data_IF_561744483853
#
_entry.id   IF_561744483853
#
_cell.length_a   1.000
_cell.length_b   1.000
_cell.length_c   1.000
_cell.angle_alpha   90.00
_cell.angle_beta   90.00
_cell.angle_gamma   90.00
#
_symmetry.space_group_name_H-M   'P 1'
#
loop_
_entity.id
_entity.type
_entity.pdbx_description
1 polymer ?
#
# COMPACT_ATOMS: atom_id res chain seq x y z
N UNK A 1 16.25 -14.00 4.15
CA UNK A 1 14.87 -14.16 3.90
C UNK A 1 14.50 -12.33 3.24
N UNK A 2 13.85 -12.53 1.80
CA UNK A 2 13.37 -11.56 0.61
C UNK A 2 11.86 -11.95 1.22
N UNK A 3 11.02 -10.44 0.87
CA UNK A 3 9.72 -10.66 1.24
C UNK A 3 9.61 -9.60 -0.03
N UNK A 4 8.23 -10.28 -0.70
CA UNK A 4 7.28 -9.31 -1.42
C UNK A 4 6.40 -8.87 -0.44
N UNK A 5 5.66 -7.98 -0.34
CA UNK A 5 4.18 -7.03 -0.31
C UNK A 5 3.98 -6.29 -0.64
N UNK A 6 2.82 -5.99 -0.76
CA UNK A 6 1.81 -4.48 -1.48
C UNK A 6 0.96 -4.25 -0.02
N UNK A 7 0.74 -2.43 -0.83
CA UNK A 7 -0.52 -2.01 0.10
C UNK A 7 -1.01 -0.62 -0.85
N UNK A 8 -1.95 -0.49 -0.37
CA UNK A 8 -2.39 0.33 -1.40
C UNK A 8 -2.64 1.89 -0.46
N UNK A 9 -2.79 2.64 -0.69
CA UNK A 9 -2.24 4.05 0.29
C UNK A 9 -2.10 5.49 -0.95
N UNK A 10 -2.67 6.56 0.28
CA UNK A 10 -2.48 7.87 -0.60
C UNK A 10 -4.57 8.16 -1.17
N UNK A 11 -4.72 8.75 -0.43
CA UNK A 11 -6.28 9.57 -0.66
C UNK A 11 -6.65 10.85 -1.00
N UNK A 12 -7.29 11.01 -2.61
CA UNK A 12 -7.37 12.44 -2.55
C UNK A 12 -8.76 12.80 -1.95
N UNK A 13 -8.38 14.23 -1.46
CA UNK A 13 -9.23 14.55 -0.36
C UNK A 13 -10.71 15.59 -1.01
N UNK A 14 -11.44 15.89 -0.22
CA UNK A 14 -12.37 17.09 -0.77
C UNK A 14 -12.06 17.99 0.26
N UNK A 15 -12.38 19.11 0.00
CA UNK A 15 -12.62 20.65 0.54
C UNK A 15 -12.71 20.25 2.23
N UNK A 16 -13.40 18.90 2.59
CA UNK A 16 -14.18 18.48 4.32
C UNK A 16 -12.56 17.50 4.55
N UNK A 17 -12.02 17.54 3.79
CA UNK A 17 -10.63 16.86 4.56
C UNK A 17 -11.65 15.34 4.15
N UNK A 18 -12.53 14.51 3.76
CA UNK A 18 -13.13 13.70 3.13
C UNK A 18 -12.16 13.13 2.39
N UNK A 19 -12.05 11.57 1.98
CA UNK A 19 -11.03 10.70 1.26
C UNK A 19 -12.20 10.45 -0.20
N UNK A 20 -11.84 10.81 -0.88
CA UNK A 20 -12.65 10.74 -1.90
C UNK A 20 -12.22 8.87 -3.11
N UNK A 21 -11.05 8.85 -3.20
CA UNK A 21 -10.44 7.48 -3.10
C UNK A 21 -9.12 7.20 -3.13
N UNK A 22 -8.39 6.47 -3.09
CA UNK A 22 -7.02 5.36 -3.17
C UNK A 22 -6.33 5.80 -4.41
N UNK A 23 -5.18 6.25 -4.56
CA UNK A 23 -4.48 6.33 -5.46
C UNK A 23 -2.87 5.52 -5.83
N UNK A 24 -2.66 4.76 -4.93
CA UNK A 24 -1.15 4.40 -5.74
C UNK A 24 -1.73 2.63 -4.50
N UNK A 25 -1.06 1.57 -5.55
CA UNK A 25 -0.71 0.12 -4.82
C UNK A 25 0.27 0.09 -5.59
N UNK A 26 1.38 0.21 -4.47
CA UNK A 26 2.62 -0.71 -4.23
C UNK A 26 3.20 -2.09 -4.20
N UNK A 27 3.78 -2.17 -4.50
CA UNK A 27 4.33 -3.66 -4.11
C UNK A 27 6.02 -3.28 -4.14
N UNK A 28 6.81 -4.23 -2.91
CA UNK A 28 7.71 -3.73 -3.23
C UNK A 28 8.94 -5.39 -2.53
N UNK A 29 10.01 -5.42 -2.94
CA UNK A 29 10.72 -6.60 -2.48
C UNK A 29 11.93 -6.17 -1.12
N UNK A 30 11.61 -6.42 -0.21
CA UNK A 30 12.45 -5.73 1.30
C UNK A 30 13.24 -6.87 1.63
N UNK A 31 14.22 -6.69 1.36
CA UNK A 31 15.58 -7.59 1.96
C UNK A 31 16.23 -7.06 3.53
N UNK A 32 17.36 -7.74 3.85
CA UNK A 32 18.08 -6.73 4.95
C UNK A 32 18.64 -5.62 4.90
N UNK A 33 18.80 -4.57 5.43
CA UNK A 33 18.06 -4.49 7.08
C UNK A 33 16.52 -4.53 7.25
N UNK A 34 15.88 -4.63 6.23
CA UNK A 34 14.41 -4.43 6.55
C UNK A 34 13.64 -3.19 6.67
N UNK A 35 14.54 -2.39 5.98
CA UNK A 35 14.20 -0.99 6.40
C UNK A 35 13.59 0.50 5.20
N UNK A 36 13.70 -0.70 4.27
CA UNK A 36 13.53 0.23 3.11
C UNK A 36 13.33 -0.80 1.67
N UNK A 37 12.73 -0.91 0.31
CA UNK A 37 12.71 -1.49 -0.51
C UNK A 37 13.67 -1.50 -1.49
N UNK A 38 14.17 -2.89 -2.10
CA UNK A 38 15.10 -2.66 -2.63
C UNK A 38 14.88 -2.91 -4.22
N UNK A 39 13.55 -3.07 -4.04
CA UNK A 39 12.88 -2.52 -5.54
C UNK A 39 11.34 -2.24 -5.20
N UNK A 40 10.75 -1.73 -5.79
CA UNK A 40 9.39 -0.94 -5.89
C UNK A 40 8.69 -0.68 -7.45
N UNK A 41 7.59 -1.52 -7.48
CA UNK A 41 6.44 -0.97 -8.50
C UNK A 41 5.24 -0.63 -7.91
N UNK A 42 4.87 0.26 -8.90
CA UNK A 42 3.25 1.19 -8.67
C UNK A 42 2.50 0.41 -9.67
N UNK A 43 0.92 0.49 -9.18
CA UNK A 43 0.16 0.90 -10.13
C UNK A 43 -1.06 1.71 -9.44
N UNK A 44 -1.21 2.59 -10.34
CA UNK A 44 -2.08 3.63 -9.65
C UNK A 44 -3.91 3.74 -10.26
N UNK A 45 -4.71 4.05 -9.73
CA UNK A 45 -6.34 4.11 -9.60
C UNK A 45 -6.53 5.56 -9.73
N UNK A 46 -7.53 5.18 -10.13
CA UNK A 46 -8.31 6.48 -10.99
C UNK A 46 -9.27 7.01 -9.22
N UNK A 47 -8.37 8.07 -8.72
CA UNK A 47 -9.09 8.57 -7.17
C UNK A 47 -10.70 8.86 -7.29
N UNK A 48 -10.84 9.23 -8.71
CA UNK A 48 -12.25 10.16 -8.74
C UNK A 48 -13.37 8.79 -9.08
N UNK A 49 -13.29 7.57 -9.28
CA UNK A 49 -13.94 6.58 -9.57
C UNK A 49 -13.41 4.96 -8.80
N UNK A 50 -13.28 5.41 -6.71
CA UNK A 50 -12.17 4.19 -6.43
C UNK A 50 -13.74 3.76 -5.72
N UNK A 51 -13.70 2.13 -5.14
CA UNK A 51 -14.50 1.53 -4.51
C UNK A 51 -13.46 1.64 -3.11
N UNK A 52 -14.47 2.43 -1.98
CA UNK A 52 -13.73 2.81 -0.79
C UNK A 52 -14.34 1.24 -0.05
N UNK A 53 -15.14 0.57 -0.40
CA UNK A 53 -15.47 -0.83 0.79
C UNK A 53 -14.09 -1.49 0.88
N UNK A 54 -13.04 -1.27 0.19
CA UNK A 54 -11.55 -2.57 0.12
C UNK A 54 -11.27 -3.23 -0.78
N UNK A 55 -12.01 -3.34 -0.87
CA UNK A 55 -12.14 -4.66 -1.85
C UNK A 55 -11.29 -4.70 -3.15
N UNK A 56 -11.31 -3.41 -3.61
CA UNK A 56 -10.16 -3.32 -5.40
C UNK A 56 -8.57 -3.21 -4.48
N UNK A 57 -8.85 -2.29 -3.23
CA UNK A 57 -7.25 -2.34 -2.97
C UNK A 57 -7.16 -3.90 -2.71
N UNK A 58 -7.50 -4.43 -2.14
CA UNK A 58 -6.78 -6.14 -1.46
C UNK A 58 -6.49 -6.96 -2.76
N UNK A 59 -7.47 -6.38 -3.25
CA UNK A 59 -7.41 -7.65 -5.06
C UNK A 59 -5.85 -6.75 -5.52
N UNK A 60 -5.77 -5.45 -5.71
CA UNK A 60 -4.81 -5.19 -6.10
C UNK A 60 -3.38 -5.45 -5.81
N UNK A 61 -3.30 -5.18 -4.71
CA UNK A 61 -2.02 -5.62 -3.32
C UNK A 61 -1.55 -7.39 -3.91
N UNK A 62 -2.61 -8.26 -3.71
CA UNK A 62 -2.46 -9.55 -3.92
C UNK A 62 -1.81 -9.72 -5.93
N UNK A 63 -2.39 -8.79 -6.49
CA UNK A 63 -2.01 -8.81 -8.08
C UNK A 63 -0.80 -8.88 -7.77
N UNK A 64 -0.87 -7.67 -7.55
CA UNK A 64 0.51 -6.70 -7.69
C UNK A 64 1.92 -6.81 -6.83
N UNK A 65 1.60 -7.47 -5.80
CA UNK A 65 2.39 -8.36 -4.97
C UNK A 65 3.05 -9.73 -5.77
N UNK A 66 2.14 -10.43 -6.49
CA UNK A 66 2.31 -11.86 -6.80
C UNK A 66 3.14 -11.44 -8.87
N UNK A 67 2.97 -10.33 -9.42
CA UNK A 67 3.50 -9.70 -10.41
C UNK A 67 5.21 -9.17 -10.07
N UNK A 68 5.14 -8.87 -8.95
CA UNK A 68 6.73 -8.59 -8.85
C UNK A 68 6.99 -9.94 -7.68
N UNK A 69 6.43 -10.58 -7.28
CA UNK A 69 6.95 -12.10 -6.69
C UNK A 69 7.43 -13.28 -7.96
N UNK A 70 6.66 -13.12 -9.08
CA UNK A 70 7.03 -13.90 -10.22
C UNK A 70 8.78 -13.40 -10.93
N UNK A 71 8.46 -12.03 -10.70
CA UNK A 71 9.98 -11.60 -11.72
C UNK A 71 11.26 -11.70 -10.60
N UNK A 72 10.75 -11.20 -9.18
CA UNK A 72 12.34 -11.66 -8.33
C UNK A 72 12.52 -12.60 -7.38
N UNK A 73 11.42 -13.76 -7.27
CA UNK A 73 11.55 -15.29 -6.57
C UNK A 73 11.98 -14.99 -5.33
N UNK A 74 10.92 -14.11 -4.25
CA UNK A 74 10.97 -13.75 -3.23
C UNK A 74 10.80 -14.82 -2.28
N UNK A 75 11.53 -15.27 -0.64
CA UNK A 75 11.15 -16.03 0.05
C UNK A 75 9.68 -16.69 0.65
N UNK A 76 8.88 -15.06 0.70
CA UNK A 76 7.71 -14.97 1.11
C UNK A 76 6.82 -14.08 1.05
N UNK A 77 5.54 -14.17 0.35
CA UNK A 77 5.03 -12.84 0.25
C UNK A 77 4.17 -12.31 1.47
N UNK A 78 4.08 -11.45 1.92
CA UNK A 78 3.23 -10.79 3.41
C UNK A 78 2.09 -9.46 2.16
N UNK A 79 0.78 -10.45 2.87
CA UNK A 79 -0.30 -9.70 2.33
C UNK A 79 -1.09 -8.56 3.53
N UNK A 80 -1.17 -7.64 3.30
CA UNK A 80 -1.87 -6.65 4.15
C UNK A 80 -3.40 -6.88 4.83
N UNK A 81 -3.43 -8.29 5.42
CA UNK A 81 -4.67 -8.45 6.15
C UNK A 81 -4.07 -8.76 7.29
N UNK A 82 -4.80 -8.86 8.44
CA UNK A 82 -4.63 -9.52 10.26
C UNK A 82 -5.34 -10.82 10.46
N UNK A 83 -4.76 -11.79 9.68
CA UNK A 83 -5.22 -13.24 9.89
C UNK A 83 -4.33 -13.78 10.63
N UNK A 84 -3.54 -13.60 11.54
CA UNK A 84 -2.44 -14.15 12.11
C UNK A 84 -1.68 -15.25 11.72
N UNK A 85 -1.03 -14.64 10.10
CA UNK A 85 -0.53 -15.26 9.23
C UNK A 85 -0.39 -16.45 8.30
N UNK A 86 -1.77 -17.11 8.30
CA UNK A 86 -2.29 -18.12 7.34
C UNK A 86 -2.14 -17.62 6.05
N UNK A 87 -1.35 -19.07 5.92
CA UNK A 87 -1.70 -19.02 3.76
C UNK A 87 -2.89 -18.61 3.14
N UNK A 88 -2.74 -18.02 2.52
CA UNK A 88 -3.61 -17.71 1.90
C UNK A 88 -4.52 -18.83 1.04
N UNK A 89 -3.94 -19.71 0.45
CA UNK A 89 -4.32 -20.49 -0.57
C UNK A 89 -4.79 -21.74 0.46
N UNK A 90 -4.73 -21.52 1.84
CA UNK A 90 -5.96 -22.09 2.73
C UNK A 90 -7.13 -21.64 3.15
N UNK A 91 -7.38 -20.54 2.99
CA UNK A 91 -8.18 -19.65 2.84
C UNK A 91 -9.73 -20.16 2.39
N UNK A 92 -10.31 -21.25 2.30
CA UNK A 92 -11.60 -21.92 2.18
C UNK A 92 -12.71 -21.28 2.90
N UNK A 93 -13.76 -21.58 2.48
CA UNK A 93 -15.36 -21.15 3.27
C UNK A 93 -15.34 -21.31 4.71
N UNK A 94 -14.70 -22.75 5.14
CA UNK A 94 -14.80 -23.61 6.42
C UNK A 94 -13.82 -22.58 7.24
N UNK A 95 -12.74 -22.37 6.57
CA UNK A 95 -11.51 -21.75 7.41
C UNK A 95 -11.84 -20.05 7.67
N UNK A 96 -12.24 -19.55 6.72
CA UNK A 96 -12.77 -17.74 6.49
C UNK A 96 -13.77 -18.27 8.34
N UNK A 97 -14.40 -18.94 8.29
CA UNK A 97 -16.30 -18.82 9.15
C UNK A 97 -15.45 -19.12 10.39
N UNK A 98 -14.28 -20.12 10.80
CA UNK A 98 -13.38 -20.39 12.18
C UNK A 98 -12.98 -19.28 12.38
N UNK A 99 -12.48 -18.11 11.28
CA UNK A 99 -11.38 -16.87 11.86
C UNK A 99 -12.48 -16.43 12.44
N UNK A 100 -11.20 -15.35 13.88
CA UNK A 100 -11.69 -14.33 14.86
C UNK A 100 -11.79 -13.24 14.79
N UNK A 101 -12.89 -12.49 13.10
CA UNK A 101 -12.67 -11.79 12.80
C UNK A 101 -14.02 -11.11 12.57
N UNK A 102 -14.37 -9.90 12.31
CA UNK A 102 -15.56 -9.51 12.46
C UNK A 102 -16.60 -10.14 11.03
N UNK A 103 -17.75 -10.06 11.17
CA UNK A 103 -18.52 -10.60 10.17
C UNK A 103 -18.92 -9.89 9.05
N UNK A 104 -18.48 -8.90 8.76
CA UNK A 104 -17.70 -7.91 7.83
C UNK A 104 -16.67 -8.20 7.29
N UNK A 105 -15.91 -8.25 7.84
CA UNK A 105 -14.51 -9.12 7.24
C UNK A 105 -14.44 -10.57 6.89
N UNK A 106 -15.11 -11.34 7.38
CA UNK A 106 -15.93 -12.75 6.64
C UNK A 106 -16.10 -12.50 5.40
N UNK A 107 -17.41 -11.32 5.16
CA UNK A 107 -18.22 -11.56 4.42
C UNK A 107 -16.84 -10.91 3.03
N UNK A 108 -15.95 -10.05 3.16
CA UNK A 108 -14.91 -9.94 2.28
C UNK A 108 -14.18 -10.78 1.91
N UNK A 109 -13.34 -11.56 2.90
CA UNK A 109 -12.79 -12.80 2.18
C UNK A 109 -13.13 -13.66 1.75
N UNK A 110 -14.34 -14.05 1.95
CA UNK A 110 -15.74 -15.27 1.24
C UNK A 110 -15.71 -14.45 -0.33
N UNK A 111 -15.73 -13.34 -0.53
CA UNK A 111 -15.72 -13.10 -1.62
C UNK A 111 -14.58 -13.14 -2.37
N UNK A 112 -13.14 -12.52 -1.71
CA UNK A 112 -12.12 -12.80 -2.01
C UNK A 112 -11.71 -13.87 -2.13
N UNK A 113 -11.50 -14.69 -1.48
CA UNK A 113 -11.52 -16.51 -1.59
C UNK A 113 -11.76 -16.83 -2.79
N UNK A 114 -12.74 -16.70 -3.62
CA UNK A 114 -13.28 -17.46 -4.44
C UNK A 114 -12.13 -17.33 -5.78
N UNK A 115 -11.47 -16.14 -5.86
CA UNK A 115 -10.22 -15.45 -6.77
C UNK A 115 -9.00 -15.78 -6.71
N UNK A 116 -8.56 -15.59 -5.41
CA UNK A 116 -7.30 -15.56 -4.70
C UNK A 116 -6.56 -16.50 -4.06
N UNK A 117 -7.76 -17.59 -3.07
CA UNK A 117 -7.18 -19.24 -2.90
C UNK A 117 -6.96 -19.91 -3.91
N UNK A 118 -7.17 -20.20 -4.99
CA UNK A 118 -7.04 -20.81 -6.17
C UNK A 118 -5.77 -20.25 -7.08
N UNK A 119 -5.72 -18.90 -7.16
CA UNK A 119 -4.58 -18.35 -7.57
C UNK A 119 -3.65 -18.74 -6.83
N UNK A 120 -3.20 -18.48 -5.57
CA UNK A 120 -2.06 -18.56 -4.37
C UNK A 120 -1.89 -20.17 -4.42
N UNK A 121 -2.99 -20.81 -4.37
CA UNK A 121 -2.36 -22.46 -4.32
C UNK A 121 -1.61 -22.90 -5.52
N UNK A 122 -1.92 -22.05 -6.73
CA UNK A 122 -0.95 -22.19 -7.94
C UNK A 122 -0.32 -22.23 -8.03
N UNK A 123 -0.54 -20.51 -7.10
CA UNK A 123 1.60 -19.86 -7.36
C UNK A 123 2.98 -20.58 -6.69
N UNK A 124 1.80 -21.13 -5.52
CA UNK A 124 2.44 -21.99 -4.23
C UNK A 124 3.11 -23.31 -5.04
N UNK A 125 2.64 -24.11 -5.75
CA UNK A 125 2.15 -25.54 -6.39
C UNK A 125 3.26 -25.20 -7.36
N UNK A 126 3.74 -23.86 -7.96
CA UNK A 126 4.48 -23.61 -8.95
C UNK A 126 5.90 -23.12 -8.62
N UNK A 127 6.03 -22.65 -7.70
CA UNK A 127 7.04 -21.76 -7.28
C UNK A 127 7.70 -22.01 -5.81
N UNK A 128 6.89 -22.69 -4.87
CA UNK A 128 6.91 -23.43 -3.74
C UNK A 128 6.42 -21.88 -2.56
N UNK A 129 6.97 -20.38 -2.85
CA UNK A 129 6.19 -19.81 -2.16
C UNK A 129 4.89 -19.31 -1.57
N UNK A 130 4.89 -19.20 -0.67
CA UNK A 130 3.30 -18.76 0.46
C UNK A 130 3.24 -17.47 0.43
N UNK A 131 2.18 -17.20 0.50
CA UNK A 131 1.21 -15.81 0.84
C UNK A 131 1.11 -15.57 2.12
N UNK A 132 1.08 -15.00 2.55
CA UNK A 132 1.08 -15.32 4.14
C UNK A 132 0.14 -13.72 4.78
N UNK A 133 -0.82 -13.71 5.11
CA UNK A 133 -1.93 -13.29 5.37
C UNK A 133 -1.48 -12.36 7.02
N UNK A 134 -0.39 -11.58 7.29
CA UNK A 134 0.21 -11.13 8.39
C UNK A 134 -0.68 -9.96 8.34
N UNK A 135 -0.90 -8.77 8.18
CA UNK A 135 -1.56 -7.56 7.66
C UNK A 135 -0.19 -6.31 9.00
N UNK A 136 -0.58 -5.67 9.58
CA UNK A 136 0.19 -4.88 10.56
C UNK A 136 1.37 -5.42 10.86
N UNK A 137 1.60 -6.22 11.30
CA UNK A 137 2.41 -6.99 12.11
C UNK A 137 3.87 -7.56 11.17
N UNK A 138 3.58 -7.39 10.10
CA UNK A 138 4.67 -6.85 8.64
C UNK A 138 5.35 -5.73 8.42
N UNK A 139 6.78 -5.71 8.43
CA UNK A 139 7.01 -4.71 8.35
C UNK A 139 7.41 -4.21 6.40
N UNK A 140 7.57 -4.96 6.18
CA UNK A 140 7.35 -5.52 4.65
C UNK A 140 5.88 -4.99 4.04
N UNK A 141 5.06 -4.73 4.83
CA UNK A 141 3.67 -4.17 4.48
C UNK A 141 3.65 -2.90 5.19
N UNK A 142 4.08 -2.40 5.86
CA UNK A 142 4.42 -0.80 6.23
C UNK A 142 5.35 -0.14 5.67
N UNK A 143 6.43 -1.09 4.63
CA UNK A 143 7.20 -0.62 3.90
C UNK A 143 6.22 0.12 2.57
N UNK A 144 5.44 -0.98 2.30
CA UNK A 144 4.82 -1.17 1.25
C UNK A 144 3.77 0.47 1.07
N UNK A 145 3.34 1.03 2.32
CA UNK A 145 2.34 1.47 2.37
C UNK A 145 3.14 3.04 2.38
N UNK A 146 4.58 3.16 2.96
CA UNK A 146 5.22 4.43 2.58
C UNK A 146 5.48 4.87 1.15
N UNK A 147 5.62 3.07 0.52
CA UNK A 147 6.32 3.30 -0.79
C UNK A 147 4.39 3.74 -1.88
N UNK A 148 3.47 3.56 -1.45
CA UNK A 148 2.30 3.93 -1.77
C UNK A 148 2.20 5.43 -1.38
N UNK A 149 1.96 6.01 -0.48
CA UNK A 149 2.13 7.48 0.08
C UNK A 149 3.18 8.25 -0.92
N UNK A 150 4.73 7.60 -1.36
CA UNK A 150 5.32 8.52 -2.21
C UNK A 150 4.80 8.56 -3.46
N UNK A 151 4.74 7.26 -3.99
CA UNK A 151 3.50 7.44 -5.32
C UNK A 151 2.51 8.11 -5.36
N UNK A 152 1.96 8.34 -4.17
CA UNK A 152 0.73 8.98 -4.36
C UNK A 152 1.10 10.95 -4.50
N UNK A 153 2.42 11.47 -3.73
CA UNK A 153 2.79 12.44 -3.71
C UNK A 153 3.29 12.54 -5.08
N UNK A 154 3.76 11.68 -5.75
CA UNK A 154 4.52 11.78 -7.18
C UNK A 154 2.99 11.90 -7.69
N UNK A 155 1.98 11.31 -8.15
CA UNK A 155 1.03 11.89 -8.86
C UNK A 155 0.18 13.20 -8.61
N UNK A 156 0.35 13.34 -7.15
CA UNK A 156 -0.37 14.69 -6.79
C UNK A 156 0.24 15.85 -7.33
N UNK A 157 1.30 15.68 -7.34
CA UNK A 157 2.32 16.90 -7.79
C UNK A 157 1.85 16.78 -9.59
N UNK A 158 2.12 15.64 -10.39
CA UNK A 158 1.50 15.52 -11.54
C UNK A 158 0.25 15.69 -12.35
N UNK A 159 -0.53 15.76 -11.04
CA UNK A 159 -1.88 16.15 -11.24
C UNK A 159 -2.08 17.73 -11.03
N UNK A 160 -1.46 18.53 -10.04
CA UNK A 160 -1.29 19.50 -9.55
C UNK A 160 -0.99 20.48 -11.05
N UNK A 161 0.39 20.10 -11.66
CA UNK A 161 0.53 20.20 -12.88
C UNK A 161 -0.48 20.35 -14.08
N UNK A 162 -1.22 20.23 -14.00
CA UNK A 162 -2.33 19.85 -14.75
C UNK A 162 -3.76 20.53 -14.30
N UNK A 163 -4.20 20.49 -13.22
CA UNK A 163 -5.56 21.05 -12.55
C UNK A 163 -5.77 22.21 -11.08
N UNK A 164 -4.39 22.64 -11.28
CA UNK A 164 -3.95 23.60 -10.59
C UNK A 164 -3.82 23.78 -9.27
N UNK A 165 -4.47 22.47 -8.30
CA UNK A 165 -4.69 21.91 -7.20
C UNK A 165 -5.19 20.54 -7.03
N UNK A 166 -4.25 20.21 -5.98
CA UNK A 166 -4.19 18.81 -5.30
C UNK A 166 -4.35 18.71 -3.69
N UNK A 167 -5.47 17.72 -3.25
CA UNK A 167 -5.26 17.70 -1.55
C UNK A 167 -5.05 16.30 -1.46
N UNK A 168 -4.11 15.47 -0.85
CA UNK A 168 -3.41 14.03 -0.73
C UNK A 168 -3.36 13.89 0.59
N UNK A 169 -4.39 13.12 1.34
CA UNK A 169 -4.05 12.06 2.86
C UNK A 169 -2.91 11.13 2.39
N UNK A 170 -1.75 11.30 3.65
CA UNK A 170 -0.82 10.37 3.48
C UNK A 170 -1.24 9.16 4.30
N UNK A 171 -0.72 7.97 4.14
CA UNK A 171 -1.12 6.72 5.28
C UNK A 171 -0.27 7.53 6.01
N UNK A 172 -0.75 6.24 7.21
CA UNK A 172 -0.54 6.91 8.49
C UNK A 172 0.90 6.98 9.46
N UNK A 173 0.82 7.85 10.10
CA UNK A 173 2.46 8.44 10.87
C UNK A 173 3.48 8.26 9.92
N UNK A 174 3.29 9.31 8.40
CA UNK A 174 4.60 9.33 7.30
C UNK A 174 4.14 10.42 7.06
N UNK A 175 5.64 10.91 6.77
CA UNK A 175 6.01 12.55 6.53
C UNK A 175 6.65 12.13 4.76
N UNK A 176 6.45 13.46 4.16
CA UNK A 176 7.41 13.35 2.61
C UNK A 176 8.23 14.29 2.39
N UNK A 177 9.30 14.12 2.43
CA UNK A 177 10.73 15.12 1.69
C UNK A 177 10.81 15.28 0.09
N UNK A 178 10.31 16.17 -0.38
CA UNK A 178 10.78 16.28 -1.85
C UNK A 178 11.74 17.18 -1.99
N UNK A 179 13.01 17.07 -2.83
CA UNK A 179 14.26 17.28 -3.21
C UNK A 179 14.42 17.36 -4.75
N UNK A 180 15.17 18.65 -5.61
CA UNK A 180 15.17 18.30 -6.84
C UNK A 180 14.96 16.91 -8.04
N UNK A 181 15.42 16.09 -7.54
CA UNK A 181 15.93 14.54 -7.71
C UNK A 181 14.66 13.63 -7.65
N UNK A 182 14.41 13.88 -6.27
CA UNK A 182 13.59 12.61 -5.53
C UNK A 182 12.41 13.07 -4.35
N UNK A 183 11.92 11.89 -4.38
CA UNK A 183 10.68 12.10 -3.24
C UNK A 183 11.33 11.16 -2.05
N UNK A 184 11.27 11.29 -0.72
CA UNK A 184 12.03 10.27 0.43
C UNK A 184 10.54 10.82 1.20
N UNK A 185 9.85 9.52 1.47
CA UNK A 185 8.91 9.27 2.46
C UNK A 185 9.28 8.15 3.74
N UNK A 186 9.05 9.49 4.97
CA UNK A 186 9.52 8.49 6.07
C UNK A 186 8.30 8.25 7.27
N UNK A 187 8.61 6.74 7.76
CA UNK A 187 7.71 6.85 8.98
C UNK A 187 8.06 7.61 10.34
N UNK A 188 6.99 8.40 10.82
CA UNK A 188 7.14 9.06 11.40
C UNK A 188 6.87 8.26 13.19
N UNK A 189 6.92 6.79 13.09
CA UNK A 189 6.96 6.38 14.69
C UNK A 189 8.21 5.68 14.56
N UNK A 190 8.95 6.54 16.11
CA UNK A 190 10.27 5.39 16.01
C UNK A 190 10.49 4.22 16.52
N UNK A 191 9.28 3.90 16.95
CA UNK A 191 8.97 2.42 17.13
C UNK A 191 8.98 1.31 15.91
N UNK A 192 8.79 1.89 14.65
CA UNK A 192 9.05 1.14 13.28
C UNK A 192 10.46 0.82 13.30
N UNK A 193 11.28 1.54 14.21
CA UNK A 193 13.13 1.44 13.55
C UNK A 193 13.55 2.16 12.09
N UNK A 194 12.88 2.91 11.72
CA UNK A 194 13.81 4.57 10.99
C UNK A 194 13.15 3.37 9.27
N UNK A 195 11.85 3.60 9.47
CA UNK A 195 11.06 2.73 7.93
C UNK A 195 11.34 3.97 7.09
N UNK A 196 12.10 3.67 5.49
CA UNK A 196 11.26 4.77 4.70
C UNK A 196 11.61 4.09 3.43
N UNK A 197 11.36 4.95 2.20
CA UNK A 197 11.34 4.71 0.92
C UNK A 197 11.90 5.83 0.20
N UNK A 198 11.73 6.00 -1.02
CA UNK A 198 12.19 6.97 -1.75
C UNK A 198 12.25 6.31 -3.36
N UNK A 199 12.02 7.34 -4.28
CA UNK A 199 11.83 7.46 -5.58
C UNK A 199 12.50 8.37 -5.89
N UNK A 200 12.99 8.06 -7.23
CA UNK A 200 13.45 9.70 -8.54
C UNK A 200 11.86 9.98 -9.14
N UNK A 201 12.01 11.65 -8.79
CA UNK A 201 11.36 12.27 -9.97
C UNK A 201 11.98 13.41 -10.73
N UNK A 202 11.45 14.12 -11.89
CA UNK A 202 11.99 15.16 -12.63
C UNK A 202 11.74 16.47 -11.83
N UNK A 203 12.71 17.24 -12.16
CA UNK A 203 12.19 18.96 -11.21
C UNK A 203 11.01 19.22 -11.12
N UNK A 204 10.36 20.01 -10.35
CA UNK A 204 9.72 20.09 -9.67
C UNK A 204 9.56 21.54 -9.91
N UNK A 205 8.34 22.20 -10.26
CA UNK A 205 7.92 23.40 -10.19
C UNK A 205 6.43 23.58 -9.64
N UNK A 206 6.55 23.58 -8.31
CA UNK A 206 5.20 23.52 -7.69
C UNK A 206 5.24 23.70 -6.26
N UNK A 207 4.53 24.82 -5.85
CA UNK A 207 4.41 25.11 -4.30
C UNK A 207 3.45 23.82 -3.46
N UNK A 208 4.16 23.52 -2.49
CA UNK A 208 3.88 22.23 -1.32
C UNK A 208 3.90 22.55 -0.02
N UNK A 209 2.97 22.28 0.59
CA UNK A 209 2.89 22.22 1.92
C UNK A 209 2.55 20.46 2.73
N UNK A 210 3.15 20.21 3.89
CA UNK A 210 2.41 19.53 4.68
C UNK A 210 2.43 19.41 5.82
N UNK A 211 0.94 19.14 6.16
CA UNK A 211 0.18 19.63 7.87
C UNK A 211 -0.70 18.29 8.25
N UNK A 212 -1.12 18.13 9.75
CA UNK A 212 -1.46 17.47 9.64
C UNK A 212 -3.31 17.44 9.39
N UNK A 213 -3.79 16.20 9.07
CA UNK A 213 -5.38 16.25 8.77
C UNK A 213 -6.09 16.82 9.71
N UNK A 214 -6.69 17.53 9.93
CA UNK A 214 -7.32 17.64 11.07
C UNK A 214 -8.51 16.76 11.31
N UNK A 215 -9.43 16.49 10.51
CA UNK A 215 -10.59 15.38 10.44
C UNK A 215 -9.59 13.53 11.05
N UNK A 216 -8.69 13.56 10.68
CA UNK A 216 -7.77 12.37 10.67
C UNK A 216 -6.66 11.87 11.72
N UNK A 217 -6.78 12.46 12.61
CA UNK A 217 -5.70 11.94 13.81
C UNK A 217 -4.30 11.21 13.52
N UNK A 218 -3.00 11.29 13.07
CA UNK A 218 -2.14 10.55 13.05
C UNK A 218 -2.12 10.17 11.29
N UNK A 219 -2.94 10.99 10.41
CA UNK A 219 -2.54 11.28 9.09
C UNK A 219 -2.50 12.32 8.55
N UNK A 220 -1.57 12.98 7.50
CA UNK A 220 -0.63 13.93 7.24
C UNK A 220 -1.39 14.47 6.13
N UNK A 221 -1.88 15.37 5.29
CA UNK A 221 -2.14 16.25 4.31
C UNK A 221 -1.11 16.42 3.75
N UNK A 222 -0.94 16.20 2.29
CA UNK A 222 0.17 17.03 1.07
C UNK A 222 -0.84 17.79 0.27
N UNK A 223 -0.61 18.86 0.05
CA UNK A 223 -1.53 19.58 -0.55
C UNK A 223 -0.24 20.38 -1.78
N UNK A 224 -0.70 20.55 -2.41
CA UNK A 224 0.00 21.18 -3.78
C UNK A 224 -0.44 21.56 -4.89
N UNK A 225 -0.09 23.13 -5.31
CA UNK A 225 -0.75 24.05 -6.00
C UNK A 225 0.30 24.89 -7.18
N UNK A 226 -0.13 25.14 -8.27
CA UNK A 226 0.64 26.01 -9.16
C UNK A 226 0.31 27.70 -8.85
#
# INVERSE_FOLDING_TARGET
MRIVSADTGGAVLDENYNPIGLIATAAVLVEKPYRTATLSIVKYSNPFDYDLSGRTALKDEALLGLKLARKVKPDVIHLDSSLGGIEVRKLDDPTIDALRISDRGKAIWHELSKDLQPLAKRFWEETGIEILAIGKESVAVRIAELYAGIYSVKWGIEYAMKEGFVRIGLPRYMTVEITENKIVGKSLDPREGGLYGEIPIEKIDTDWEIYPNPVARMFMVFEAKI
#
